data_IF_223893112293
#
_entry.id   IF_223893112293
#
_cell.length_a   1.000
_cell.length_b   1.000
_cell.length_c   1.000
_cell.angle_alpha   90.00
_cell.angle_beta   90.00
_cell.angle_gamma   90.00
#
_symmetry.space_group_name_H-M   'P 1'
#
loop_
_entity.id
_entity.type
_entity.pdbx_description
1 polymer ?
#
# COMPACT_ATOMS: atom_id res chain seq x y z
N UNK A 1 21.51 7.34 -16.21
CA UNK A 1 21.01 6.07 -15.43
C UNK A 1 21.44 5.26 -15.55
N UNK A 2 22.06 4.47 -14.97
CA UNK A 2 23.28 3.46 -15.03
C UNK A 2 22.06 2.15 -15.66
N UNK A 3 22.71 1.41 -16.74
CA UNK A 3 21.90 0.37 -16.87
C UNK A 3 21.35 -0.58 -16.45
N UNK A 4 22.35 -0.54 -14.97
CA UNK A 4 22.17 -2.00 -13.85
C UNK A 4 21.16 -1.90 -13.13
N UNK A 5 20.52 0.19 -13.32
CA UNK A 5 19.15 0.23 -12.57
C UNK A 5 18.17 0.11 -13.24
N UNK A 6 18.16 -0.09 -14.57
CA UNK A 6 16.85 -0.37 -15.42
C UNK A 6 16.58 -1.57 -15.10
N UNK A 7 17.34 -2.61 -15.22
CA UNK A 7 17.23 -4.25 -14.95
C UNK A 7 16.56 -4.31 -13.48
N UNK A 8 17.00 -3.66 -12.57
CA UNK A 8 16.52 -3.86 -11.18
C UNK A 8 15.20 -2.79 -10.93
N UNK A 9 14.66 -2.34 -11.33
CA UNK A 9 13.38 -1.39 -11.63
C UNK A 9 12.16 -2.22 -12.20
N UNK A 10 12.49 -2.95 -13.37
CA UNK A 10 11.71 -4.19 -14.01
C UNK A 10 11.34 -5.33 -13.52
N UNK A 11 12.53 -5.95 -12.80
CA UNK A 11 12.30 -7.12 -11.92
C UNK A 11 11.43 -6.35 -10.27
N UNK A 12 11.21 -5.12 -9.57
CA UNK A 12 10.77 -4.67 -9.06
C UNK A 12 9.07 -4.96 -9.25
N UNK A 13 8.80 -4.15 -10.23
CA UNK A 13 7.86 -3.85 -11.06
C UNK A 13 6.81 -5.42 -11.18
N UNK A 14 7.58 -6.45 -11.62
CA UNK A 14 7.10 -7.55 -11.90
C UNK A 14 7.10 -8.31 -10.55
N UNK A 15 7.98 -8.21 -9.27
CA UNK A 15 7.19 -8.64 -8.26
C UNK A 15 6.08 -8.13 -7.70
N UNK A 16 6.34 -6.17 -7.33
CA UNK A 16 5.48 -5.85 -6.21
C UNK A 16 4.07 -5.50 -7.47
N UNK A 17 4.07 -5.62 -8.62
CA UNK A 17 3.80 -4.90 -9.57
C UNK A 17 2.82 -3.89 -9.37
N UNK A 18 4.11 -3.35 -8.80
CA UNK A 18 4.34 -1.20 -8.47
C UNK A 18 4.50 -0.97 -10.42
N UNK A 19 3.95 -0.15 -10.63
CA UNK A 19 4.15 0.52 -11.80
C UNK A 19 5.56 1.50 -11.77
N UNK A 20 6.35 1.19 -12.77
CA UNK A 20 7.91 1.58 -12.59
C UNK A 20 7.80 3.35 -12.55
N UNK A 21 6.84 3.68 -12.95
CA UNK A 21 6.50 5.20 -12.50
C UNK A 21 6.84 5.72 -11.41
N UNK A 22 6.18 4.48 -10.43
CA UNK A 22 5.97 4.51 -8.61
C UNK A 22 7.67 4.14 -8.20
N UNK A 23 7.76 3.28 -9.04
CA UNK A 23 9.35 3.13 -8.51
C UNK A 23 10.50 4.32 -8.66
N UNK A 24 9.93 4.98 -9.52
CA UNK A 24 11.43 6.19 -10.22
C UNK A 24 11.13 7.08 -9.21
N UNK A 25 10.27 7.48 -8.95
CA UNK A 25 9.79 9.01 -8.38
C UNK A 25 8.86 8.98 -7.12
N UNK A 26 9.66 9.04 -5.89
CA UNK A 26 8.56 8.80 -4.94
C UNK A 26 7.19 10.09 -4.68
N UNK A 27 7.28 11.13 -5.59
CA UNK A 27 6.54 12.27 -5.29
C UNK A 27 5.25 11.67 -6.36
N UNK A 28 5.50 10.66 -6.88
CA UNK A 28 4.73 9.97 -8.16
C UNK A 28 3.46 9.33 -7.18
N UNK A 29 4.01 8.70 -5.79
CA UNK A 29 2.98 7.57 -5.22
C UNK A 29 1.94 8.52 -4.40
N UNK A 30 1.98 9.65 -4.32
CA UNK A 30 0.51 10.82 -4.06
C UNK A 30 0.21 10.82 -5.40
N UNK A 31 -0.08 10.68 -6.38
CA UNK A 31 -0.54 10.84 -7.39
C UNK A 31 -1.71 9.46 -8.01
N UNK A 32 -1.12 8.70 -7.23
CA UNK A 32 -1.45 7.21 -7.13
C UNK A 32 -3.13 6.88 -7.12
N UNK A 33 -4.26 6.50 -7.59
CA UNK A 33 -5.29 6.43 -6.92
C UNK A 33 -5.39 5.85 -5.88
N UNK A 34 -6.68 5.46 -4.94
CA UNK A 34 -6.17 4.41 -3.49
C UNK A 34 -6.52 3.28 -4.22
N UNK A 35 -7.11 2.83 -5.41
CA UNK A 35 -7.70 1.25 -5.87
C UNK A 35 -6.07 0.97 -5.97
N UNK A 36 -5.24 1.67 -6.62
CA UNK A 36 -4.33 1.44 -7.24
C UNK A 36 -3.17 0.74 -5.98
N UNK A 37 -3.32 2.15 -4.98
CA UNK A 37 -2.30 1.46 -3.78
C UNK A 37 -2.82 0.04 -2.91
N UNK A 38 -4.11 -0.15 -3.27
CA UNK A 38 -4.84 -1.41 -2.60
C UNK A 38 -4.22 -2.43 -3.77
N UNK A 39 -3.91 -2.27 -4.97
CA UNK A 39 -3.73 -3.29 -5.66
C UNK A 39 -2.21 -4.07 -5.67
N UNK A 40 -1.18 -2.92 -4.51
CA UNK A 40 -0.04 -3.50 -4.67
C UNK A 40 0.55 -4.17 -4.10
N UNK A 41 -0.07 -4.41 -2.74
CA UNK A 41 -0.09 -5.54 -1.84
C UNK A 41 -0.86 -6.74 -1.58
N UNK A 42 -1.32 -6.80 -2.77
CA UNK A 42 -2.50 -8.21 -3.00
C UNK A 42 -2.28 -9.09 -3.39
N UNK A 43 -1.11 -9.18 -3.23
CA UNK A 43 0.09 -10.95 -3.72
C UNK A 43 1.04 -10.55 -2.64
N UNK A 44 1.12 -9.87 -1.78
CA UNK A 44 2.11 -10.09 -0.08
C UNK A 44 1.25 -11.12 0.52
N UNK A 45 1.97 -12.28 1.35
CA UNK A 45 1.93 -12.78 2.35
C UNK A 45 2.39 -11.99 3.16
N UNK A 46 1.90 -11.59 4.74
CA UNK A 46 2.06 -11.09 5.80
C UNK A 46 2.28 -12.52 7.33
N UNK A 47 3.32 -12.20 8.05
CA UNK A 47 3.85 -13.40 8.69
C UNK A 47 2.01 -12.91 9.61
N UNK A 48 1.34 -12.34 9.67
CA UNK A 48 0.27 -11.83 11.07
C UNK A 48 -0.73 -10.99 9.78
N UNK A 49 -1.92 -11.51 10.17
CA UNK A 49 -3.45 -11.16 9.64
C UNK A 49 -3.70 -9.86 9.77
N UNK A 50 -2.60 -8.88 10.69
CA UNK A 50 -2.79 -7.71 10.95
C UNK A 50 -1.67 -7.06 10.29
N UNK A 51 -0.20 -7.56 10.18
CA UNK A 51 -0.03 -6.73 9.43
C UNK A 51 -0.30 -6.61 8.14
N UNK A 52 -1.16 -6.91 7.10
CA UNK A 52 -1.42 -7.01 5.86
C UNK A 52 -1.97 -5.34 6.23
N UNK A 53 -3.12 -5.05 7.03
CA UNK A 53 -3.57 -3.70 6.86
C UNK A 53 -2.60 -2.63 7.22
N UNK A 54 -1.50 -2.88 8.69
CA UNK A 54 -0.42 -2.20 8.44
C UNK A 54 0.33 -1.87 7.36
N UNK A 55 0.65 -2.49 6.65
CA UNK A 55 2.12 -2.16 5.50
C UNK A 55 0.81 -1.17 4.30
N UNK A 56 -0.04 -1.13 4.74
CA UNK A 56 -0.95 0.22 3.91
C UNK A 56 -0.94 1.36 4.38
N UNK A 57 -0.91 1.61 5.93
CA UNK A 57 -1.14 2.53 6.30
C UNK A 57 -0.54 4.00 6.11
N UNK A 58 1.18 3.37 5.73
CA UNK A 58 1.75 4.82 4.92
C UNK A 58 1.25 5.15 3.60
N UNK A 59 0.70 4.11 2.67
CA UNK A 59 0.86 4.32 1.48
C UNK A 59 -0.93 4.99 1.21
N UNK A 60 -1.37 4.66 2.29
CA UNK A 60 -2.97 5.41 1.99
C UNK A 60 -3.15 6.65 3.17
N UNK A 61 -1.83 6.92 3.78
CA UNK A 61 -1.83 8.22 4.61
C UNK A 61 -2.25 8.10 5.70
N UNK A 62 -2.45 7.01 6.02
CA UNK A 62 -3.99 6.73 7.37
C UNK A 62 -3.50 6.37 8.51
N UNK A 63 -3.56 7.00 9.87
CA UNK A 63 -3.25 6.52 11.02
C UNK A 63 -4.41 6.04 11.69
N UNK A 64 -4.02 4.74 12.21
CA UNK A 64 -4.96 4.10 13.39
C UNK A 64 -4.06 3.33 14.32
N UNK A 65 -4.77 3.38 15.41
CA UNK A 65 -3.65 2.52 16.70
C UNK A 65 -2.98 1.06 16.43
N UNK A 66 -1.91 0.68 16.23
CA UNK A 66 -1.53 -0.73 16.17
C UNK A 66 -1.68 -1.01 17.47
N UNK A 67 -2.70 -2.79 16.86
CA UNK A 67 -3.29 -3.56 18.25
C UNK A 67 -2.72 -4.72 17.66
N UNK A 68 -1.43 -5.43 17.89
CA UNK A 68 -1.59 -6.55 17.73
C UNK A 68 -1.97 -7.44 18.58
N UNK A 69 -2.75 -8.80 17.51
CA UNK A 69 -3.55 -10.13 18.16
C UNK A 69 -4.62 -9.52 17.30
N UNK A 70 -5.39 -8.52 16.99
CA UNK A 70 -6.98 -8.14 16.21
C UNK A 70 -6.98 -9.07 15.42
N UNK A 71 -5.93 -9.37 14.58
CA UNK A 71 -6.09 -10.71 13.30
C UNK A 71 -6.79 -9.19 12.16
N UNK A 72 -7.92 -9.86 11.50
CA UNK A 72 -8.40 -9.61 10.16
C UNK A 72 -9.08 -7.97 10.70
N UNK A 73 -9.25 -7.84 11.85
CA UNK A 73 -10.09 -6.79 12.48
C UNK A 73 -9.26 -5.36 11.62
N UNK A 74 -8.17 -5.38 12.18
CA UNK A 74 -7.25 -4.36 11.67
C UNK A 74 -7.08 -3.94 10.15
N UNK A 75 -7.85 -5.04 9.48
CA UNK A 75 -8.66 -4.53 7.84
C UNK A 75 -9.69 -4.11 8.18
N UNK A 76 -10.23 -4.33 8.45
CA UNK A 76 -11.77 -3.45 8.94
C UNK A 76 -11.49 -2.11 9.15
N UNK A 77 -10.98 -2.17 10.48
CA UNK A 77 -10.73 -0.77 10.63
C UNK A 77 -9.85 0.45 10.03
N UNK A 78 -8.67 -0.52 8.88
CA UNK A 78 -8.43 0.48 7.76
C UNK A 78 -9.54 0.71 6.67
N UNK A 79 -10.02 0.32 6.19
CA UNK A 79 -11.23 0.51 5.69
C UNK A 79 -11.93 1.62 6.21
N UNK A 80 -12.47 1.63 7.67
CA UNK A 80 -13.13 2.29 8.33
C UNK A 80 -12.53 3.94 8.09
N UNK A 81 -11.41 3.92 8.71
CA UNK A 81 -10.56 5.19 8.48
C UNK A 81 -9.79 5.82 6.74
N UNK A 82 -10.33 4.92 5.86
CA UNK A 82 -10.19 5.16 4.54
C UNK A 82 -11.17 5.78 4.28
N UNK A 83 -12.59 5.20 4.39
CA UNK A 83 -13.86 5.99 3.88
C UNK A 83 -14.25 7.37 4.94
N UNK A 84 -13.51 7.39 5.52
CA UNK A 84 -13.72 8.74 6.65
C UNK A 84 -13.20 9.77 6.09
N UNK A 85 -11.60 9.57 5.01
CA UNK A 85 -11.04 10.43 4.05
C UNK A 85 -11.49 10.45 2.78
N UNK A 86 -12.54 9.15 2.54
CA UNK A 86 -12.70 9.28 0.91
C UNK A 86 -13.97 10.13 1.14
N UNK A 87 -14.68 10.74 1.99
CA UNK A 87 -15.78 10.95 2.67
C UNK A 87 -17.25 10.17 1.75
N UNK A 88 -17.35 9.36 2.30
CA UNK A 88 -18.29 8.02 1.68
C UNK A 88 -19.37 8.40 2.55
N UNK A 89 -19.32 8.92 3.34
CA UNK A 89 -20.27 9.32 4.99
C UNK A 89 -20.51 11.01 5.11
N UNK A 90 -21.50 11.16 4.28
CA UNK A 90 -22.44 12.25 4.59
C UNK A 90 -24.09 11.90 5.29
#
# INVERSE_FOLDING_TARGET
>A
MDPASEDFVGILQDITKIQQIYLRDPDSLHHASLTRKLSWPSCRQTTRKDDAAYCLMGLLNVNMPLLYGEGAMAFIRLQEEVIKIVGIVS
#
